data_IF_107043433090
#
_entry.id   IF_107043433090
#
_cell.length_a   1.000
_cell.length_b   1.000
_cell.length_c   1.000
_cell.angle_alpha   90.00
_cell.angle_beta   90.00
_cell.angle_gamma   90.00
#
_symmetry.space_group_name_H-M   'P 1'
#
loop_
_entity.id
_entity.type
_entity.pdbx_description
1 polymer ?
#
# COMPACT_ATOMS: atom_id res chain seq x y z
N UNK A 1 -0.20 -14.05 29.60
CA UNK A 1 0.20 -14.43 28.64
C UNK A 1 -1.02 -13.11 28.02
N UNK A 2 0.20 -11.76 27.23
CA UNK A 2 -0.93 -11.04 26.54
C UNK A 2 -0.75 -11.58 25.29
N UNK A 3 -2.28 -11.77 24.39
CA UNK A 3 -2.70 -12.55 23.50
C UNK A 3 -1.94 -12.43 21.97
N UNK A 4 -1.22 -13.79 21.66
CA UNK A 4 -0.49 -13.57 20.22
C UNK A 4 -1.37 -13.05 19.33
N UNK A 5 -2.93 -14.02 19.13
CA UNK A 5 -3.92 -13.63 18.36
C UNK A 5 -4.50 -12.35 18.22
N UNK A 6 -3.93 -11.65 19.43
CA UNK A 6 -4.97 -9.96 19.47
C UNK A 6 -4.23 -9.55 18.12
N UNK A 7 -2.80 -9.61 18.26
CA UNK A 7 -2.39 -8.83 17.09
C UNK A 7 -3.10 -9.04 15.52
N UNK A 8 -2.61 -10.07 15.30
CA UNK A 8 -3.07 -10.55 13.91
C UNK A 8 -4.58 -10.70 13.66
N UNK A 9 -5.25 -10.19 14.96
CA UNK A 9 -6.30 -10.37 14.46
C UNK A 9 -7.04 -8.87 14.08
N UNK A 10 -6.63 -7.75 15.10
CA UNK A 10 -7.16 -6.94 14.86
C UNK A 10 -6.21 -6.38 13.94
N UNK A 11 -5.02 -6.34 12.85
CA UNK A 11 -4.80 -6.07 12.12
C UNK A 11 -4.39 -7.41 10.69
N UNK A 12 -5.46 -7.71 9.96
CA UNK A 12 -5.27 -9.01 9.56
C UNK A 12 -4.73 -8.72 7.89
N UNK A 13 -4.31 -9.80 7.38
CA UNK A 13 -3.95 -9.28 5.55
C UNK A 13 -4.42 -8.56 4.77
N UNK A 14 -4.19 -7.47 4.38
CA UNK A 14 -4.92 -6.34 3.48
C UNK A 14 -5.83 -5.50 4.30
N UNK A 15 -5.90 -5.46 5.85
CA UNK A 15 -6.04 -4.00 6.63
C UNK A 15 -5.39 -2.63 6.41
N UNK A 16 -5.63 -1.48 5.58
CA UNK A 16 -4.99 -0.50 5.36
C UNK A 16 -5.02 0.20 6.52
N UNK A 17 -4.08 0.97 6.86
CA UNK A 17 -3.52 1.18 8.15
C UNK A 17 -3.61 3.20 7.84
N UNK A 18 -3.67 4.14 8.48
CA UNK A 18 -2.60 5.35 8.38
C UNK A 18 -1.40 5.40 9.86
N UNK A 19 -0.29 6.04 10.11
CA UNK A 19 0.28 6.13 10.86
C UNK A 19 0.56 7.69 11.37
N UNK A 20 0.59 7.82 12.74
CA UNK A 20 0.59 9.09 13.90
C UNK A 20 1.92 9.99 13.73
N UNK A 21 2.92 8.80 13.47
CA UNK A 21 4.15 8.92 13.70
C UNK A 21 5.18 8.94 12.20
N UNK A 22 5.96 9.73 11.67
CA UNK A 22 7.32 9.65 10.18
C UNK A 22 7.66 8.20 11.07
N UNK A 23 7.83 7.54 9.86
CA UNK A 23 8.59 6.13 10.20
C UNK A 23 8.89 5.46 8.81
N UNK A 24 10.07 5.27 8.79
CA UNK A 24 10.52 4.27 7.33
C UNK A 24 10.30 5.17 6.02
N UNK A 25 10.63 6.82 6.72
CA UNK A 25 10.62 7.83 5.85
C UNK A 25 9.55 7.71 4.91
N UNK A 26 8.04 7.67 5.92
CA UNK A 26 6.71 7.80 5.50
C UNK A 26 6.33 8.90 6.16
N UNK A 27 5.92 9.84 5.91
CA UNK A 27 5.11 11.49 6.58
C UNK A 27 4.21 11.03 7.91
N UNK A 28 4.15 12.16 8.42
CA UNK A 28 2.60 11.36 9.61
C UNK A 28 1.47 11.60 8.11
N UNK A 29 0.29 10.72 8.99
CA UNK A 29 -0.98 10.07 7.71
C UNK A 29 -0.91 9.14 6.48
N UNK A 30 0.47 8.85 6.13
CA UNK A 30 0.60 7.33 5.46
C UNK A 30 0.49 6.48 5.41
N UNK A 31 -0.56 6.05 3.75
CA UNK A 31 -1.29 4.55 4.12
C UNK A 31 -0.41 3.83 3.66
N UNK A 32 -0.70 2.51 4.98
CA UNK A 32 0.17 1.30 4.36
C UNK A 32 -0.89 0.11 4.51
N UNK A 33 -0.71 -1.02 4.14
CA UNK A 33 -1.28 -2.41 3.96
C UNK A 33 -0.36 -3.34 4.35
N UNK A 34 -1.22 -3.94 5.42
CA UNK A 34 -0.42 -5.09 5.88
C UNK A 34 -0.86 -6.15 5.16
N UNK A 35 0.49 -6.71 4.67
CA UNK A 35 1.08 -7.87 3.52
C UNK A 35 1.65 -8.90 3.78
N UNK A 36 1.98 -9.15 5.18
CA UNK A 36 2.37 -10.15 5.97
C UNK A 36 2.38 -10.13 7.38
N UNK A 37 2.13 -11.69 7.77
CA UNK A 37 1.94 -11.68 9.37
C UNK A 37 3.27 -12.39 9.56
N UNK A 38 3.90 -12.28 10.97
CA UNK A 38 5.38 -12.67 11.34
C UNK A 38 5.38 -13.52 12.30
N UNK A 39 6.00 -13.83 12.83
CA UNK A 39 6.29 -14.33 14.55
C UNK A 39 8.27 -14.40 14.73
N UNK A 40 8.89 -13.31 15.49
CA UNK A 40 9.98 -13.78 15.88
C UNK A 40 10.34 -14.63 17.08
N UNK A 41 10.56 -15.40 17.55
CA UNK A 41 10.66 -16.20 18.64
C UNK A 41 8.68 -16.43 18.96
N UNK A 42 8.71 -15.40 20.43
CA UNK A 42 7.54 -15.58 20.97
C UNK A 42 6.57 -14.28 20.40
N UNK A 43 7.17 -13.30 20.03
CA UNK A 43 6.41 -11.86 19.91
C UNK A 43 5.73 -11.97 18.22
N UNK A 44 4.82 -12.01 18.34
CA UNK A 44 4.01 -11.40 16.84
C UNK A 44 4.57 -10.10 16.32
N UNK A 45 4.89 -9.87 14.53
CA UNK A 45 4.71 -8.74 13.86
C UNK A 45 4.02 -9.05 12.74
N UNK A 46 3.94 -8.04 12.02
CA UNK A 46 3.25 -7.88 11.21
C UNK A 46 3.99 -6.76 10.13
N UNK A 47 4.40 -6.85 8.55
CA UNK A 47 4.96 -6.09 7.76
C UNK A 47 3.52 -5.51 7.16
N UNK A 48 4.33 -3.88 7.00
CA UNK A 48 3.40 -3.53 6.32
C UNK A 48 4.11 -2.60 5.09
N UNK A 49 3.58 -2.23 4.22
CA UNK A 49 3.86 -2.01 2.59
C UNK A 49 2.87 -0.55 2.31
N UNK A 50 3.64 0.36 2.22
CA UNK A 50 3.46 1.68 2.05
C UNK A 50 2.81 2.49 0.69
N UNK A 51 2.38 3.59 0.73
CA UNK A 51 1.62 4.03 -0.60
C UNK A 51 3.21 4.61 -1.34
N UNK A 52 4.08 5.02 -0.48
CA UNK A 52 5.27 4.98 -2.08
C UNK A 52 6.23 3.99 -2.24
N UNK A 53 6.00 1.99 -1.65
CA UNK A 53 6.34 1.16 -2.03
C UNK A 53 7.68 0.72 -1.30
N UNK A 54 7.48 1.82 -0.07
CA UNK A 54 8.65 1.22 1.12
C UNK A 54 7.66 0.23 2.18
N UNK A 55 8.61 -0.45 2.46
CA UNK A 55 8.01 -1.66 3.43
C UNK A 55 9.06 -1.56 4.44
N UNK A 56 8.14 -2.29 5.60
CA UNK A 56 9.01 -2.67 7.02
C UNK A 56 8.39 -3.72 7.99
N UNK A 57 8.75 -4.62 8.75
CA UNK A 57 8.12 -5.17 9.81
C UNK A 57 7.75 -4.68 11.21
N UNK A 58 6.82 -4.86 12.00
CA UNK A 58 6.46 -3.95 13.33
C UNK A 58 6.46 -4.91 14.01
N UNK A 59 6.71 -4.80 15.54
CA UNK A 59 6.23 -5.40 16.03
C UNK A 59 4.61 -5.06 17.03
N UNK A 60 3.89 -5.60 17.55
CA UNK A 60 3.02 -4.70 18.34
C UNK A 60 3.54 -2.99 19.50
N UNK A 61 4.52 -3.33 20.00
CA UNK A 61 5.05 -2.05 20.72
C UNK A 61 5.12 -0.66 19.67
N UNK A 62 6.29 -1.48 18.17
CA UNK A 62 6.42 -0.73 17.25
C UNK A 62 5.38 0.36 16.84
N UNK A 63 4.05 -0.33 16.55
CA UNK A 63 2.72 0.08 16.18
C UNK A 63 2.28 0.80 17.15
N UNK A 64 2.03 0.90 18.55
CA UNK A 64 1.74 2.04 19.58
C UNK A 64 2.79 2.86 19.72
N UNK A 65 3.82 2.86 19.21
CA UNK A 65 4.50 3.71 19.30
C UNK A 65 4.44 4.52 18.10
N UNK A 66 4.10 4.10 17.10
CA UNK A 66 3.94 4.83 15.72
C UNK A 66 2.71 5.85 15.58
N UNK A 67 1.85 5.13 16.52
CA UNK A 67 0.41 5.23 16.68
C UNK A 67 -0.70 4.86 15.20
N UNK A 68 -1.04 3.66 15.18
CA UNK A 68 -1.91 3.18 13.93
C UNK A 68 -3.02 3.44 14.09
N UNK A 69 -3.99 3.87 13.07
CA UNK A 69 -4.93 3.85 12.78
C UNK A 69 -5.50 2.98 11.58
N UNK A 70 -6.82 1.76 11.86
CA UNK A 70 -7.56 1.44 10.58
C UNK A 70 -8.27 2.22 10.09
N UNK A 71 -8.06 1.71 8.56
CA UNK A 71 -9.21 2.52 7.72
C UNK A 71 -9.63 1.58 7.38
N UNK A 72 -9.80 0.69 6.77
CA UNK A 72 -10.19 -0.54 6.47
C UNK A 72 -9.72 -2.18 6.28
N UNK A 73 -10.55 -3.21 5.46
CA UNK A 73 -9.90 -4.11 5.79
C UNK A 73 -10.14 -4.62 4.04
N UNK A 74 -9.32 -4.62 3.37
CA UNK A 74 -9.69 -5.47 1.68
C UNK A 74 -9.62 -6.55 1.68
N UNK A 75 -10.86 -7.30 1.34
CA UNK A 75 -11.14 -8.89 0.58
C UNK A 75 -10.23 -9.31 -0.03
N UNK A 76 -10.04 -8.49 -1.10
CA UNK A 76 -8.71 -9.38 -2.05
C UNK A 76 -7.57 -9.80 -1.93
N UNK A 77 -6.89 -8.92 -0.38
CA UNK A 77 -5.95 -9.44 -0.12
C UNK A 77 -5.85 -10.20 0.93
N UNK A 78 -6.89 -10.70 1.42
CA UNK A 78 -6.97 -11.79 2.87
C UNK A 78 -6.17 -13.12 2.12
N UNK A 79 -5.69 -13.29 0.72
CA UNK A 79 -5.36 -14.36 0.62
C UNK A 79 -3.92 -14.17 -0.11
N UNK A 80 -3.42 -13.12 0.72
CA UNK A 80 -2.34 -12.59 -0.31
C UNK A 80 -1.23 -13.31 0.37
N UNK A 81 0.20 -14.19 -0.46
CA UNK A 81 0.86 -14.81 0.05
C UNK A 81 2.24 -14.26 0.16
N UNK A 82 2.96 -13.39 1.37
CA UNK A 82 4.28 -13.14 0.75
C UNK A 82 5.32 -14.17 0.82
N UNK A 83 5.40 -14.24 -0.64
CA UNK A 83 7.16 -15.52 -1.01
C UNK A 83 8.09 -14.88 -0.64
N UNK A 84 8.88 -13.29 -1.28
CA UNK A 84 9.72 -13.13 -0.86
C UNK A 84 9.17 -11.39 -1.45
N UNK A 85 10.75 -10.31 -1.48
CA UNK A 85 10.79 -9.13 -1.70
C UNK A 85 10.62 -9.16 -3.30
N UNK A 86 11.39 -9.98 -3.64
CA UNK A 86 11.23 -9.72 -4.85
C UNK A 86 10.15 -9.78 -6.23
N UNK A 87 8.96 -10.73 -5.22
CA UNK A 87 7.61 -10.72 -5.30
C UNK A 87 6.54 -9.23 -5.03
N UNK A 88 7.00 -8.72 -4.16
CA UNK A 88 6.55 -7.82 -2.79
C UNK A 88 6.93 -6.81 -4.05
N UNK A 89 7.54 -6.47 -4.69
CA UNK A 89 8.48 -5.19 -5.82
C UNK A 89 7.61 -5.40 -6.73
N UNK A 90 7.27 -6.57 -7.31
CA UNK A 90 6.96 -6.90 -8.74
C UNK A 90 5.82 -6.65 -8.52
N UNK A 91 4.72 -6.99 -7.78
CA UNK A 91 3.43 -6.97 -7.10
C UNK A 91 3.33 -5.57 -6.99
N UNK A 92 3.77 -4.57 -6.34
CA UNK A 92 3.40 -3.32 -6.20
C UNK A 92 3.86 -2.41 -7.53
N UNK A 93 4.55 -2.94 -7.97
CA UNK A 93 4.84 -2.30 -9.60
C UNK A 93 3.78 -2.37 -10.81
N UNK A 94 3.02 -3.82 -10.32
CA UNK A 94 2.04 -3.80 -11.47
C UNK A 94 0.94 -3.57 -11.09
N UNK A 95 0.47 -2.55 -9.66
CA UNK A 95 0.18 -1.83 -9.34
C UNK A 95 -1.31 -2.73 -8.06
N UNK A 96 -0.95 -3.81 -7.90
CA UNK A 96 -1.48 -4.83 -7.32
C UNK A 96 -1.99 -4.52 -6.01
N UNK A 97 -1.57 -3.94 -5.15
CA UNK A 97 -2.07 -2.91 -4.04
C UNK A 97 -2.97 -1.69 -4.15
N UNK A 98 -2.94 -0.91 -5.55
CA UNK A 98 -3.27 0.13 -5.75
C UNK A 98 -4.69 0.83 -5.12
N UNK A 99 -5.40 -0.62 -5.23
CA UNK A 99 -6.83 -0.15 -4.69
C UNK A 99 -7.15 -0.32 -3.52
N UNK A 100 -6.47 -1.08 -2.60
CA UNK A 100 -6.24 -0.24 -1.32
C UNK A 100 -5.53 0.56 -0.66
N UNK A 101 -4.45 0.50 -1.52
CA UNK A 101 -3.39 2.54 -1.50
C UNK A 101 -4.44 3.89 -1.57
N UNK A 102 -5.14 3.09 -2.41
CA UNK A 102 -5.84 4.37 -3.41
C UNK A 102 -5.02 4.91 -4.24
N UNK A 103 -3.73 4.42 -4.87
CA UNK A 103 -2.53 4.54 -5.71
C UNK A 103 -3.28 5.09 -6.93
N UNK A 104 -4.22 5.54 -7.42
CA UNK A 104 -5.06 5.11 -9.02
C UNK A 104 -3.96 6.58 -9.52
N UNK A 105 -3.37 5.99 -10.45
CA UNK A 105 -2.66 6.45 -11.34
C UNK A 105 -3.73 7.70 -12.22
N UNK A 106 -3.71 8.62 -11.96
CA UNK A 106 -4.25 9.36 -13.00
C UNK A 106 -4.01 9.09 -14.44
N UNK A 107 -4.60 8.06 -14.95
CA UNK A 107 -3.85 8.07 -16.54
C UNK A 107 -4.06 9.24 -16.76
N UNK A 108 -2.79 9.87 -17.87
CA UNK A 108 -2.91 11.39 -18.46
C UNK A 108 -3.59 10.91 -20.02
N UNK A 109 -4.94 11.37 -19.82
CA UNK A 109 -5.55 11.54 -20.70
C UNK A 109 -4.46 11.71 -21.93
N UNK A 110 -4.27 10.77 -22.98
CA UNK A 110 -3.88 11.02 -23.75
C UNK A 110 -4.43 12.11 -24.61
N UNK A 111 -4.20 13.68 -24.81
CA UNK A 111 -4.75 14.41 -25.43
C UNK A 111 -3.97 13.92 -26.85
N UNK A 112 -4.69 13.59 -28.08
CA UNK A 112 -4.19 13.08 -29.06
C UNK A 112 -4.38 15.22 -29.93
N UNK A 113 -2.82 15.51 -29.70
CA UNK A 113 -3.14 16.63 -30.34
C UNK A 113 -2.87 16.26 -31.69
N UNK A 114 -4.21 16.26 -32.56
CA UNK A 114 -4.55 16.56 -34.11
C UNK A 114 -3.71 17.83 -34.76
N UNK A 115 -2.62 18.16 -34.90
CA UNK A 115 -1.93 18.90 -35.59
C UNK A 115 -1.84 18.63 -37.18
N UNK A 116 -2.89 19.22 -37.88
CA UNK A 116 -2.75 19.21 -39.53
C UNK A 116 -3.98 18.17 -40.25
N UNK A 117 -4.95 18.84 -40.73
CA UNK A 117 -4.53 20.50 -41.77
C UNK A 117 -5.56 20.63 -42.69
N UNK A 118 -5.75 21.67 -42.06
CA UNK A 118 -6.75 22.70 -43.15
C UNK A 118 -6.68 23.56 -44.25
N UNK A 119 -6.85 22.80 -45.31
CA UNK A 119 -6.23 23.24 -46.55
C UNK A 119 -7.34 24.66 -46.82
N UNK A 120 -7.03 25.66 -47.04
CA UNK A 120 -7.87 26.65 -47.36
C UNK A 120 -7.41 26.85 -48.94
N UNK A 121 -8.38 26.59 -50.08
CA UNK A 121 -8.58 26.59 -51.03
C UNK A 121 -8.90 27.88 -51.36
N UNK A 122 -8.36 28.82 -51.90
CA UNK A 122 -8.55 29.69 -52.88
C UNK A 122 -9.76 30.01 -53.54
N UNK A 123 -10.62 30.49 -53.43
CA UNK A 123 -11.59 31.38 -55.04
C UNK A 123 -10.95 32.63 -55.12
N UNK A 124 -11.49 32.85 -56.60
CA UNK A 124 -11.11 34.20 -57.22
C UNK A 124 -12.66 34.68 -57.07
#
# INVERSE_FOLDING_TARGET
>A
MRDKKALHVRYQIGTVITVDTECVGNPVGAKGVVFEHYTIGDRPGLSVLFENGRYDGFSEFCLEVIGVNTITTTRYLQNYEFVSVLQLQEDFERGFFDAALQRCKHQPVLTTHNNGIGHFASHF
#
